data_IF_119764318445
#
_entry.id   IF_119764318445
#
_cell.length_a   1.000
_cell.length_b   1.000
_cell.length_c   1.000
_cell.angle_alpha   90.00
_cell.angle_beta   90.00
_cell.angle_gamma   90.00
#
_symmetry.space_group_name_H-M   'P 1'
#
loop_
_entity.id
_entity.type
_entity.pdbx_description
1 polymer ?
#
# COMPACT_ATOMS: atom_id res chain seq x y z
N UNK A 1 -10.15 17.00 14.18
CA UNK A 1 -9.71 17.45 12.34
C UNK A 1 -10.22 18.76 12.19
N UNK A 2 -9.46 19.41 11.68
CA UNK A 2 -9.96 21.31 11.59
C UNK A 2 -10.89 20.93 10.45
N UNK A 3 -12.28 22.07 9.88
CA UNK A 3 -12.72 22.27 9.34
C UNK A 3 -12.42 22.82 8.12
N UNK A 4 -11.99 22.51 6.81
CA UNK A 4 -11.77 23.18 6.04
C UNK A 4 -12.90 23.86 5.18
N UNK A 5 -12.94 25.56 5.27
CA UNK A 5 -14.09 26.27 4.34
C UNK A 5 -13.77 26.66 3.43
N UNK A 6 -13.05 26.57 3.00
CA UNK A 6 -12.80 26.64 1.26
C UNK A 6 -11.75 25.09 0.10
N UNK A 7 -11.98 25.53 -1.13
CA UNK A 7 -10.89 24.77 -1.76
C UNK A 7 -9.62 25.18 -1.73
N UNK A 8 -9.02 26.06 -1.33
CA UNK A 8 -7.74 26.42 -1.33
C UNK A 8 -7.64 26.39 0.10
N UNK A 9 -7.95 25.89 1.20
CA UNK A 9 -7.94 25.33 2.40
C UNK A 9 -7.49 23.90 1.68
N UNK A 10 -8.30 23.19 1.24
CA UNK A 10 -8.50 21.78 1.12
C UNK A 10 -7.29 21.15 0.23
N UNK A 11 -6.72 22.05 -0.70
CA UNK A 11 -5.75 22.21 -1.99
C UNK A 11 -4.46 22.02 -0.50
N UNK A 12 -4.49 23.55 0.34
CA UNK A 12 -2.95 23.11 1.02
C UNK A 12 -2.81 22.03 1.84
N UNK A 13 -4.26 21.46 2.73
CA UNK A 13 -4.10 20.05 3.73
C UNK A 13 -3.81 18.95 2.62
N UNK A 14 -4.41 19.10 1.02
CA UNK A 14 -3.90 17.57 0.52
C UNK A 14 -2.44 17.39 0.39
N UNK A 15 -1.93 19.19 -0.17
CA UNK A 15 0.18 19.40 -0.47
C UNK A 15 0.67 18.29 1.11
N UNK A 16 0.27 19.59 2.01
CA UNK A 16 0.59 19.08 3.18
C UNK A 16 0.71 17.58 3.50
N UNK A 17 -0.50 16.90 3.64
CA UNK A 17 -0.47 15.36 3.69
C UNK A 17 0.70 14.51 2.27
N UNK A 18 0.57 14.94 1.37
CA UNK A 18 1.67 14.29 0.39
C UNK A 18 2.96 14.98 1.23
N UNK A 19 3.51 16.16 1.54
CA UNK A 19 4.53 15.98 1.83
C UNK A 19 5.50 15.79 3.69
N UNK A 20 3.58 14.84 3.82
CA UNK A 20 4.14 14.75 5.55
C UNK A 20 4.90 14.03 5.90
N UNK A 21 5.66 13.04 4.73
CA UNK A 21 6.53 11.93 4.65
C UNK A 21 7.28 11.51 4.01
N UNK A 22 8.85 11.00 4.79
CA UNK A 22 9.40 10.97 4.11
C UNK A 22 9.34 9.67 2.80
N UNK A 23 10.03 9.85 1.67
CA UNK A 23 9.52 8.84 0.90
C UNK A 23 10.38 7.96 0.75
N UNK A 24 11.83 7.74 1.55
CA UNK A 24 12.60 6.64 1.97
C UNK A 24 12.43 5.78 3.10
N UNK A 25 11.11 6.29 4.04
CA UNK A 25 10.60 5.93 4.96
C UNK A 25 9.62 4.20 4.26
N UNK A 26 10.41 3.06 4.96
CA UNK A 26 9.68 2.12 4.78
C UNK A 26 8.43 1.57 5.12
N UNK A 27 7.73 0.89 4.27
CA UNK A 27 6.27 0.76 4.12
C UNK A 27 6.07 -0.65 4.51
N UNK A 28 5.16 -1.32 5.06
CA UNK A 28 4.56 -2.64 4.97
C UNK A 28 3.16 -2.49 4.20
N UNK A 29 2.99 -3.40 2.94
CA UNK A 29 2.00 -2.74 2.88
C UNK A 29 0.98 -4.34 2.66
N UNK A 30 -0.26 -4.18 2.74
CA UNK A 30 -0.71 -5.55 3.27
C UNK A 30 -2.37 -5.56 2.71
N UNK A 31 -1.70 -6.51 1.38
CA UNK A 31 -3.71 -6.95 0.70
C UNK A 31 -4.70 -7.78 1.75
N UNK A 32 -5.64 -6.37 1.87
CA UNK A 32 -6.27 -7.15 2.55
C UNK A 32 -7.93 -7.03 1.99
N UNK A 33 -8.16 -6.97 1.30
CA UNK A 33 -9.48 -7.34 -0.01
C UNK A 33 -10.21 -8.61 0.62
N UNK A 34 -11.14 -9.15 -0.19
CA UNK A 34 -11.86 -10.35 0.63
C UNK A 34 -11.47 -11.47 0.31
N UNK A 35 -10.53 -11.90 -0.90
CA UNK A 35 -9.38 -12.65 -1.10
C UNK A 35 -8.40 -13.19 0.15
N UNK A 36 -7.65 -11.65 0.39
CA UNK A 36 -6.43 -11.18 1.52
C UNK A 36 -7.18 -11.56 2.64
N UNK A 37 -8.19 -10.82 3.34
CA UNK A 37 -8.86 -11.72 4.16
C UNK A 37 -9.49 -13.03 4.59
N UNK A 38 -9.95 -13.82 3.37
CA UNK A 38 -10.29 -15.28 3.60
C UNK A 38 -8.69 -16.12 3.87
N UNK A 39 -7.38 -15.60 2.63
CA UNK A 39 -6.46 -16.29 3.01
C UNK A 39 -5.54 -15.56 4.20
N UNK A 40 -5.68 -15.27 5.30
CA UNK A 40 -5.21 -15.20 6.63
C UNK A 40 -4.79 -13.43 6.50
N UNK A 41 -5.00 -12.78 5.75
CA UNK A 41 -3.91 -10.90 5.89
C UNK A 41 -4.08 -10.59 7.05
N UNK A 42 -5.54 -10.81 8.35
CA UNK A 42 -5.91 -10.29 9.11
C UNK A 42 -5.00 -10.41 10.16
N UNK A 43 -4.13 -12.23 10.24
CA UNK A 43 -3.62 -12.37 11.02
C UNK A 43 -1.92 -11.74 10.61
N UNK A 44 -1.42 -11.53 9.40
CA UNK A 44 -0.66 -10.80 9.13
C UNK A 44 -0.78 -9.40 9.59
N UNK A 45 -1.71 -8.86 9.33
CA UNK A 45 -1.88 -7.40 10.04
C UNK A 45 -1.35 -7.57 11.64
N UNK A 46 -1.93 -8.04 12.60
CA UNK A 46 -1.93 -8.17 13.74
C UNK A 46 -0.60 -8.68 14.10
N UNK A 47 0.17 -9.27 13.22
CA UNK A 47 1.68 -9.90 13.61
C UNK A 47 2.58 -8.87 12.98
N UNK A 48 2.52 -8.05 11.94
CA UNK A 48 2.98 -6.89 11.64
C UNK A 48 3.37 -5.70 12.48
N UNK A 49 1.93 -5.26 13.55
CA UNK A 49 1.66 -4.21 14.38
C UNK A 49 2.24 -4.96 15.70
N UNK A 50 2.58 -6.43 16.47
CA UNK A 50 2.78 -6.88 17.58
C UNK A 50 4.85 -6.43 17.33
N UNK A 51 5.01 -7.03 15.92
CA UNK A 51 6.20 -7.03 15.97
C UNK A 51 6.82 -5.72 15.56
N UNK A 52 6.50 -4.83 15.21
CA UNK A 52 6.66 -3.39 14.96
C UNK A 52 7.07 -3.20 16.63
N UNK A 53 5.69 -2.97 17.07
CA UNK A 53 5.79 -2.04 18.74
C UNK A 53 6.92 -3.09 19.36
N UNK A 54 7.07 -4.17 19.00
CA UNK A 54 8.15 -5.11 20.03
C UNK A 54 9.57 -4.61 19.90
N UNK A 55 9.81 -4.32 18.87
CA UNK A 55 11.09 -4.20 18.05
C UNK A 55 10.91 -2.67 18.57
N UNK A 56 10.71 -1.69 18.95
CA UNK A 56 10.53 0.02 18.93
C UNK A 56 10.44 0.76 17.34
N UNK A 57 9.74 -0.12 16.24
CA UNK A 57 9.81 0.25 15.09
C UNK A 57 8.50 1.12 14.37
N UNK A 58 7.46 1.31 15.30
CA UNK A 58 6.51 1.99 14.93
C UNK A 58 6.63 3.16 14.11
N UNK A 59 7.48 4.01 14.66
CA UNK A 59 7.31 5.45 13.60
C UNK A 59 8.73 5.52 12.48
N UNK A 60 9.22 4.03 12.76
CA UNK A 60 10.83 3.94 11.37
C UNK A 60 9.50 2.97 10.19
N UNK A 61 9.20 2.29 10.65
CA UNK A 61 8.47 1.73 9.51
C UNK A 61 6.96 1.47 9.46
N UNK A 62 5.94 2.05 8.64
CA UNK A 62 4.70 2.36 8.26
C UNK A 62 4.22 0.79 7.89
N UNK A 63 2.30 0.58 8.59
CA UNK A 63 2.47 -0.05 7.94
C UNK A 63 0.66 0.18 6.84
N UNK A 64 0.68 -0.12 6.11
CA UNK A 64 -0.29 0.64 4.89
C UNK A 64 -1.43 -0.98 4.87
N UNK A 65 -2.57 -1.01 4.90
CA UNK A 65 -3.24 -2.13 4.97
C UNK A 65 -4.45 -1.40 3.56
N UNK A 66 -4.36 -2.38 2.39
CA UNK A 66 -5.02 -2.05 1.53
C UNK A 66 -6.19 -2.97 0.96
N UNK A 67 -6.97 -2.47 -0.19
CA UNK A 67 -7.67 -3.60 -0.76
C UNK A 67 -7.09 -4.40 -1.77
N UNK A 68 -7.23 -4.98 -2.70
CA UNK A 68 -6.93 -6.40 -3.61
C UNK A 68 -5.71 -5.85 -4.82
N UNK A 69 -4.90 -6.12 -4.65
CA UNK A 69 -3.59 -5.77 -5.87
C UNK A 69 -3.84 -6.55 -6.93
N UNK A 70 -5.29 -7.24 -7.01
CA UNK A 70 -5.65 -8.27 -8.52
C UNK A 70 -5.24 -10.05 -8.35
N UNK A 71 -3.94 -10.07 -7.85
CA UNK A 71 -3.50 -11.74 -7.88
C UNK A 71 -3.75 -12.30 -6.81
N UNK A 72 -5.36 -12.37 -6.48
CA UNK A 72 -5.96 -13.44 -5.77
C UNK A 72 -5.35 -14.77 -5.42
N UNK A 73 -4.47 -15.19 -6.15
CA UNK A 73 -4.06 -16.42 -6.08
C UNK A 73 -2.81 -16.56 -5.28
N UNK A 74 -1.77 -15.32 -5.43
CA UNK A 74 -1.02 -15.15 -4.14
C UNK A 74 -1.11 -14.49 -2.98
N UNK A 75 -2.09 -14.51 -2.60
CA UNK A 75 -2.67 -13.93 -1.43
C UNK A 75 -2.60 -15.17 -0.02
N UNK A 76 -2.06 -14.95 1.07
CA UNK A 76 -1.79 -12.95 1.48
C UNK A 76 -0.54 -12.72 1.06
N UNK A 77 -0.84 -11.47 0.79
CA UNK A 77 0.75 -10.74 0.24
C UNK A 77 1.13 -9.05 0.46
N UNK A 78 2.45 -9.15 0.50
CA UNK A 78 3.12 -8.20 1.18
C UNK A 78 3.82 -7.56 0.13
N UNK A 79 3.82 -6.23 0.12
CA UNK A 79 4.88 -5.45 -0.84
C UNK A 79 5.77 -4.51 -0.01
N UNK A 80 6.96 -4.51 0.08
CA UNK A 80 7.54 -3.07 1.00
C UNK A 80 7.96 -2.16 0.13
N UNK A 81 7.69 -0.95 0.60
CA UNK A 81 7.86 0.03 -0.15
C UNK A 81 9.19 0.69 0.65
N UNK A 82 10.04 1.57 -0.09
CA UNK A 82 9.52 1.88 -1.47
C UNK A 82 10.54 1.03 -2.37
N UNK A 83 11.57 0.19 -2.63
CA UNK A 83 12.13 -0.85 -2.74
C UNK A 83 11.30 -1.63 -3.67
N UNK A 84 9.80 -1.60 -3.71
CA UNK A 84 8.84 -2.68 -4.05
C UNK A 84 9.22 -4.10 -4.31
N UNK A 85 9.90 -4.87 -2.94
CA UNK A 85 9.47 -5.84 -2.85
C UNK A 85 8.76 -6.95 -2.60
N UNK A 86 8.03 -8.00 -3.04
CA UNK A 86 6.89 -8.10 -3.70
C UNK A 86 7.41 -9.73 -2.63
N UNK A 87 6.26 -9.93 -1.68
CA UNK A 87 6.13 -11.49 -1.01
C UNK A 87 4.82 -12.05 -0.98
N UNK A 88 4.46 -12.91 -1.89
CA UNK A 88 3.30 -14.15 -2.24
C UNK A 88 2.99 -14.96 -1.07
N UNK A 89 1.84 -15.45 -0.65
CA UNK A 89 1.82 -16.13 0.31
C UNK A 89 2.01 -16.26 1.50
N UNK A 90 2.66 -15.14 2.47
CA UNK A 90 3.08 -14.91 3.20
C UNK A 90 2.41 -15.25 4.72
N UNK A 91 2.77 -16.44 4.93
CA UNK A 91 2.38 -16.93 6.72
C UNK A 91 2.84 -16.09 7.70
N UNK A 92 2.52 -16.53 8.95
CA UNK A 92 3.07 -15.63 10.31
C UNK A 92 4.24 -15.58 10.68
N UNK A 93 5.10 -16.80 10.26
CA UNK A 93 6.33 -16.40 10.44
C UNK A 93 7.52 -15.97 9.53
N UNK A 94 7.02 -16.19 8.26
CA UNK A 94 7.29 -15.06 7.01
C UNK A 94 7.24 -13.57 7.56
N UNK A 95 5.94 -13.11 7.86
CA UNK A 95 5.80 -11.72 7.93
C UNK A 95 6.55 -11.42 9.31
N UNK A 96 6.55 -11.99 10.27
CA UNK A 96 7.88 -11.94 11.31
C UNK A 96 9.25 -11.51 10.89
N UNK A 97 9.58 -12.48 9.95
CA UNK A 97 10.91 -12.27 9.54
C UNK A 97 10.69 -11.27 8.47
N UNK A 98 9.86 -10.91 7.74
CA UNK A 98 10.23 -9.88 6.89
C UNK A 98 9.82 -8.40 7.66
N UNK A 99 9.59 -8.02 8.78
CA UNK A 99 9.35 -7.11 9.72
C UNK A 99 10.89 -7.02 10.12
N UNK A 100 11.22 -8.13 10.75
CA UNK A 100 12.74 -8.38 11.32
C UNK A 100 13.60 -7.58 9.83
N UNK A 101 13.83 -8.01 8.92
CA UNK A 101 14.54 -7.68 7.70
C UNK A 101 14.48 -6.36 7.15
N UNK A 102 13.23 -5.78 7.08
CA UNK A 102 12.98 -4.58 6.58
C UNK A 102 13.88 -3.54 7.43
N UNK A 103 14.11 -3.56 9.12
CA UNK A 103 14.34 -2.95 10.10
C UNK A 103 15.72 -2.82 9.86
N UNK A 104 16.13 -3.98 8.88
CA UNK A 104 18.01 -3.89 8.36
C UNK A 104 18.56 -3.50 7.46
N UNK A 105 16.98 -3.03 6.51
CA UNK A 105 17.29 -3.05 4.90
C UNK A 105 17.32 -3.82 4.06
N UNK A 106 17.21 -5.04 4.73
CA UNK A 106 17.24 -6.78 3.91
C UNK A 106 15.99 -7.24 3.36
N UNK A 107 16.44 -8.75 2.73
CA UNK A 107 15.48 -8.80 1.73
C UNK A 107 15.50 -10.70 2.34
N UNK A 108 14.14 -10.81 2.65
CA UNK A 108 13.88 -12.26 2.67
C UNK A 108 13.93 -13.01 1.16
N UNK A 109 14.92 -13.51 1.01
CA UNK A 109 15.41 -14.29 -0.51
C UNK A 109 14.12 -15.41 -0.50
N UNK A 110 14.21 -15.97 1.14
CA UNK A 110 13.07 -17.46 0.99
C UNK A 110 11.50 -17.13 0.37
N UNK A 111 11.38 -15.89 0.47
CA UNK A 111 9.67 -15.54 0.10
C UNK A 111 9.66 -15.01 -1.13
N UNK A 112 10.72 -15.13 -1.80
CA UNK A 112 10.17 -14.16 -2.80
C UNK A 112 9.86 -15.44 -3.86
N UNK A 113 8.89 -14.38 -4.99
CA UNK A 113 8.09 -15.72 -5.86
C UNK A 113 9.40 -15.66 -6.97
N UNK A 114 9.01 -17.15 -7.88
CA UNK A 114 9.89 -17.30 -8.47
C UNK A 114 9.59 -17.06 -9.93
N UNK A 115 10.15 -16.71 -10.90
CA UNK A 115 10.11 -16.79 -12.38
C UNK A 115 9.60 -18.02 -12.67
N UNK A 116 8.37 -17.79 -13.08
CA UNK A 116 7.58 -19.37 -14.00
C UNK A 116 8.43 -20.42 -15.09
N UNK A 117 9.14 -19.43 -15.56
CA UNK A 117 10.08 -19.98 -16.88
C UNK A 117 11.40 -20.06 -16.62
N UNK A 118 12.33 -19.40 -15.91
CA UNK A 118 13.74 -19.67 -15.19
C UNK A 118 14.16 -20.42 -13.84
N UNK A 119 12.65 -19.86 -12.82
CA UNK A 119 12.86 -20.12 -11.69
C UNK A 119 13.87 -19.30 -10.82
N UNK A 120 14.58 -18.23 -11.00
CA UNK A 120 15.05 -16.86 -10.58
C UNK A 120 13.72 -16.50 -9.71
N UNK A 121 14.52 -15.65 -8.85
CA UNK A 121 13.86 -14.58 -7.36
C UNK A 121 13.84 -13.76 -8.36
N UNK A 122 12.14 -13.20 -8.11
CA UNK A 122 11.60 -11.92 -8.42
C UNK A 122 11.36 -11.01 -7.55
N UNK A 123 12.42 -10.05 -7.17
CA UNK A 123 12.27 -9.09 -6.32
C UNK A 123 11.06 -8.10 -6.15
N UNK A 124 11.00 -7.30 -7.59
CA UNK A 124 10.20 -6.30 -7.90
C UNK A 124 8.73 -6.70 -7.96
N UNK A 125 7.77 -6.48 -7.55
CA UNK A 125 6.42 -6.06 -7.94
C UNK A 125 6.31 -6.50 -9.04
N UNK A 126 6.90 -5.58 -9.91
CA UNK A 126 6.35 -4.62 -11.44
C UNK A 126 7.22 -5.38 -12.63
N UNK A 127 8.48 -6.41 -11.79
CA UNK A 127 8.88 -7.66 -12.51
C UNK A 127 8.07 -9.02 -12.19
N UNK A 128 7.50 -9.03 -11.62
CA UNK A 128 6.40 -10.50 -11.59
C UNK A 128 5.80 -10.36 -12.91
N UNK A 129 5.74 -11.15 -13.80
CA UNK A 129 5.45 -11.95 -14.76
C UNK A 129 3.40 -11.70 -14.84
N UNK A 130 2.91 -11.67 -14.06
CA UNK A 130 1.77 -11.01 -14.01
C UNK A 130 1.78 -9.58 -13.71
N UNK A 131 1.72 -9.03 -13.13
CA UNK A 131 2.11 -7.16 -13.22
C UNK A 131 2.57 -6.77 -14.37
N UNK A 132 3.68 -7.37 -14.61
CA UNK A 132 5.31 -6.55 -15.73
C UNK A 132 3.62 -6.65 -17.21
N UNK A 133 2.57 -7.81 -17.52
CA UNK A 133 2.30 -7.80 -18.52
C UNK A 133 0.83 -6.86 -18.50
N UNK A 134 0.03 -6.28 -17.37
CA UNK A 134 -1.20 -5.46 -17.29
C UNK A 134 -0.65 -3.64 -17.12
N UNK A 135 -1.63 -3.55 -17.94
CA UNK A 135 -1.92 -1.79 -17.96
C UNK A 135 -3.48 -1.36 -16.89
N UNK A 136 -2.80 -1.09 -15.46
CA UNK A 136 -3.61 -0.99 -14.60
C UNK A 136 -4.58 0.38 -14.13
N UNK A 137 -5.71 -0.09 -14.81
CA UNK A 137 -6.44 1.52 -14.74
C UNK A 137 -7.35 1.29 -13.49
N UNK A 138 -8.20 0.81 -13.40
CA UNK A 138 -9.17 0.22 -11.93
C UNK A 138 -8.77 0.34 -10.70
N UNK A 139 -7.47 -0.68 -10.71
CA UNK A 139 -7.21 -0.99 -9.25
C UNK A 139 -5.19 -0.59 -9.39
N UNK A 140 -5.01 0.61 -10.27
CA UNK A 140 -4.23 1.38 -10.02
C UNK A 140 -3.86 2.28 -8.96
N UNK A 141 -4.55 2.47 -7.66
CA UNK A 141 -4.52 3.38 -6.47
C UNK A 141 -5.03 2.49 -5.42
N UNK A 142 -5.37 1.19 -5.88
CA UNK A 142 -5.89 0.20 -4.96
C UNK A 142 -4.36 -0.59 -3.87
N UNK A 143 -2.84 -0.59 -3.93
CA UNK A 143 -2.22 -0.39 -3.56
C UNK A 143 -1.21 1.13 -2.56
N UNK A 144 -1.93 1.83 -2.99
CA UNK A 144 -1.35 3.50 -2.26
C UNK A 144 -2.03 3.94 -1.20
N UNK A 145 -3.51 3.07 -1.48
CA UNK A 145 -4.96 3.37 -0.71
C UNK A 145 -5.21 2.80 0.74
N UNK A 146 -5.11 3.39 2.03
CA UNK A 146 -5.67 2.30 3.02
C UNK A 146 -7.22 2.82 3.19
N UNK A 147 -8.52 2.35 2.38
CA UNK A 147 -9.60 2.24 2.19
C UNK A 147 -10.08 2.90 3.58
N UNK A 148 -9.77 2.20 4.97
CA UNK A 148 -10.31 2.88 6.21
C UNK A 148 -9.50 4.28 6.01
N UNK A 149 -9.34 5.01 5.60
CA UNK A 149 -8.52 5.95 6.27
C UNK A 149 -7.98 7.25 5.27
N UNK A 150 -9.15 8.16 5.29
CA UNK A 150 -9.60 9.65 4.54
C UNK A 150 -8.40 10.10 4.49
N UNK A 151 -7.58 10.23 4.98
CA UNK A 151 -6.27 11.25 5.11
C UNK A 151 -5.32 10.16 4.03
N UNK A 152 -5.21 9.13 3.81
CA UNK A 152 -4.87 7.99 2.76
C UNK A 152 -5.17 8.32 1.32
N UNK A 153 -6.73 8.75 1.37
CA UNK A 153 -7.63 8.72 0.16
C UNK A 153 -6.90 10.32 -0.33
N UNK A 154 -7.55 10.93 0.56
CA UNK A 154 -6.71 12.76 0.32
C UNK A 154 -5.43 12.74 -0.34
N UNK A 155 -4.62 12.23 0.29
CA UNK A 155 -3.26 11.70 -0.04
C UNK A 155 -2.78 11.37 -1.58
N UNK A 156 -3.57 10.26 -1.82
CA UNK A 156 -3.30 9.89 -3.45
C UNK A 156 -4.28 10.83 -4.56
N UNK A 157 -4.50 11.88 -4.28
CA UNK A 157 -5.96 12.44 -4.80
C UNK A 157 -7.00 12.70 -4.92
N UNK A 158 -7.79 12.04 -4.14
CA UNK A 158 -8.74 11.94 -3.21
C UNK A 158 -10.32 13.07 -3.58
N UNK A 159 -10.83 13.49 -3.46
CA UNK A 159 -11.90 14.43 -3.79
C UNK A 159 -11.24 15.53 -4.36
N UNK A 160 -10.02 15.83 -5.30
CA UNK A 160 -9.78 17.11 -5.79
C UNK A 160 -10.87 16.82 -7.29
N UNK A 161 -11.75 15.81 -7.87
CA UNK A 161 -12.55 16.66 -8.84
C UNK A 161 -13.67 17.19 -8.16
N UNK A 162 -14.55 16.68 -7.18
CA UNK A 162 -14.75 17.17 -5.95
C UNK A 162 -14.69 18.95 -5.61
N UNK A 163 -13.67 19.15 -5.51
CA UNK A 163 -12.90 20.63 -5.27
C UNK A 163 -13.07 21.34 -6.52
N UNK A 164 -12.61 20.82 -7.62
CA UNK A 164 -12.66 21.60 -8.69
C UNK A 164 -14.15 21.96 -9.54
N UNK A 165 -15.20 21.11 -9.22
CA UNK A 165 -16.77 20.99 -9.59
C UNK A 165 -17.08 22.10 -8.68
N UNK A 166 -16.49 22.41 -7.45
CA UNK A 166 -16.98 23.43 -6.27
C UNK A 166 -16.69 24.78 -6.93
N UNK A 167 -15.23 25.06 -7.11
CA UNK A 167 -14.43 26.02 -7.58
C UNK A 167 -15.47 26.34 -8.96
N UNK A 168 -15.32 25.33 -10.04
CA UNK A 168 -16.36 26.05 -11.17
C UNK A 168 -17.40 26.20 -11.16
N UNK A 169 -18.37 25.94 -10.05
CA UNK A 169 -19.55 26.45 -10.18
C UNK A 169 -20.83 26.04 -11.35
N UNK A 170 -19.98 25.32 -12.36
CA UNK A 170 -20.84 25.31 -13.11
C UNK A 170 -21.29 23.92 -13.42
N UNK A 171 -23.00 23.50 -13.42
CA UNK A 171 -23.22 22.12 -13.32
C UNK A 171 -23.37 21.54 -14.58
N UNK A 172 -23.01 22.13 -15.73
CA UNK A 172 -22.88 21.89 -17.13
C UNK A 172 -21.63 21.08 -17.47
N UNK A 173 -20.79 21.43 -16.57
CA UNK A 173 -19.20 21.13 -17.14
C UNK A 173 -19.45 19.56 -15.97
N UNK A 174 -20.05 19.26 -14.71
CA UNK A 174 -20.38 17.93 -14.41
C UNK A 174 -20.93 16.80 -15.23
N UNK A 175 -21.76 16.98 -16.16
CA UNK A 175 -22.50 16.21 -16.88
C UNK A 175 -22.11 16.09 -18.39
#
# INVERSE_FOLDING_TARGET
MERLRSPNEFMQFQERLRYARDPSTPVLVISAGTCGQASGANDLIRVAKRELLARGLAEQVLLRITGCHGFCEMEPSVLVEPQRTFYPRVDIAGMAAIVAAVARGEVVEELLPRHPETGDPVRRQDEVPFFARQTRTILSRSEKVDPIRIRSALRAGGYTAFVDALERGDRAWVL
#
